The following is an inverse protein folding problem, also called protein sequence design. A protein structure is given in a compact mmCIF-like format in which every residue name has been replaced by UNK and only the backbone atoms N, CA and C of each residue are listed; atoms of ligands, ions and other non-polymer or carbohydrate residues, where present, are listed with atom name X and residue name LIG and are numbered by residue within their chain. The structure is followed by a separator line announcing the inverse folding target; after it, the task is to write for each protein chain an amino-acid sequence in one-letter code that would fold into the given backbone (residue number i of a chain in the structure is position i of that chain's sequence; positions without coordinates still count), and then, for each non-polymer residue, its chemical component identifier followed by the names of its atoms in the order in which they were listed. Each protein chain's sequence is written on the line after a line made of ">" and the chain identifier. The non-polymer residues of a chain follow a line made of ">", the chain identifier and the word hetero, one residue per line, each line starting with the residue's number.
data_IF_178374692876
#
_entry.id   IF_178374692876
#
_cell.length_a   1.000
_cell.length_b   1.000
_cell.length_c   1.000
_cell.angle_alpha   90.00
_cell.angle_beta   90.00
_cell.angle_gamma   90.00
#
_symmetry.space_group_name_H-M   'P 1'
#
loop_
_entity.id
_entity.type
_entity.pdbx_description
1 polymer ?
#
# COMPACT_ATOMS: atom_id res chain seq x y z
N UNK A 1 5.72 30.96 9.82
CA UNK A 1 4.92 31.01 8.87
C UNK A 1 4.44 32.35 8.11
N UNK A 2 5.32 33.26 7.39
CA UNK A 2 4.54 34.40 7.01
C UNK A 2 5.59 35.22 5.89
N UNK A 3 6.30 34.62 5.55
CA UNK A 3 7.67 34.49 4.38
C UNK A 3 7.08 33.73 3.08
N UNK A 4 5.97 33.83 2.53
CA UNK A 4 5.64 32.59 1.35
C UNK A 4 4.48 33.35 0.17
N UNK A 5 4.14 34.41 0.69
CA UNK A 5 2.85 35.23 0.37
C UNK A 5 3.35 36.64 -0.39
N UNK A 6 3.95 36.93 -0.76
CA UNK A 6 4.29 38.17 -1.39
C UNK A 6 5.50 38.08 -2.95
N UNK A 7 4.46 37.35 -3.41
CA UNK A 7 5.04 37.05 -5.31
C UNK A 7 3.71 37.45 -6.07
N UNK A 8 2.69 37.80 -5.90
CA UNK A 8 1.28 37.29 -6.48
C UNK A 8 0.50 39.02 -7.35
N UNK A 9 0.73 40.14 -6.60
CA UNK A 9 0.51 41.40 -6.51
C UNK A 9 1.47 42.55 -7.43
N UNK A 10 1.82 42.42 -8.59
CA UNK A 10 2.70 43.75 -9.17
C UNK A 10 2.35 43.86 -10.36
N UNK A 11 1.31 42.97 -11.10
CA UNK A 11 0.49 42.87 -12.36
C UNK A 11 -0.83 44.05 -12.43
N UNK A 12 -1.41 44.89 -11.71
CA UNK A 12 -2.31 45.40 -12.04
C UNK A 12 -1.78 47.20 -11.98
N UNK A 13 -1.17 47.99 -12.52
CA UNK A 13 -1.45 49.17 -12.80
C UNK A 13 -0.32 49.78 -14.13
N UNK A 14 -0.23 50.03 -14.85
CA UNK A 14 -0.03 51.12 -15.73
C UNK A 14 -0.75 51.29 -16.92
N UNK A 15 -1.86 51.75 -17.18
CA UNK A 15 -2.45 51.94 -18.54
C UNK A 15 -1.74 53.36 -19.03
N UNK A 16 -1.73 52.99 -20.45
CA UNK A 16 -1.39 54.12 -21.20
C UNK A 16 -1.10 53.32 -22.49
N UNK A 17 -1.31 54.20 -23.88
CA UNK A 17 -2.21 53.92 -24.62
C UNK A 17 -1.73 53.42 -25.93
N UNK A 18 -2.78 52.27 -26.54
CA UNK A 18 -2.75 51.89 -27.72
C UNK A 18 -2.00 52.59 -28.88
N UNK A 19 -0.74 52.59 -29.15
CA UNK A 19 0.01 52.40 -30.64
C UNK A 19 -0.05 51.47 -31.53
N UNK A 20 -0.98 51.29 -32.52
CA UNK A 20 -0.99 49.90 -33.78
C UNK A 20 0.61 50.39 -34.33
N UNK A 21 1.30 49.33 -34.03
CA UNK A 21 2.68 49.28 -35.11
C UNK A 21 2.63 47.96 -35.21
N UNK A 22 2.20 47.73 -37.18
CA UNK A 22 2.54 47.18 -38.03
C UNK A 22 3.44 45.78 -38.05
N UNK A 23 3.17 44.63 -36.68
CA UNK A 23 4.87 44.10 -36.83
C UNK A 23 4.69 42.71 -37.60
N UNK A 24 5.66 42.90 -38.78
CA UNK A 24 6.07 42.01 -39.76
C UNK A 24 6.43 40.34 -38.49
N UNK A 25 5.23 39.61 -38.88
CA UNK A 25 5.47 38.28 -38.00
C UNK A 25 7.31 37.70 -38.06
N UNK A 26 8.18 37.65 -37.47
CA UNK A 26 9.32 36.91 -37.26
C UNK A 26 8.92 35.47 -36.56
N UNK A 27 9.36 34.13 -37.69
CA UNK A 27 8.97 33.20 -36.77
C UNK A 27 9.43 33.03 -35.65
N UNK A 28 8.27 32.29 -34.55
CA UNK A 28 8.75 31.97 -33.54
C UNK A 28 10.16 30.74 -33.24
N UNK A 29 10.97 31.45 -32.29
CA UNK A 29 11.97 29.82 -31.52
C UNK A 29 11.17 29.10 -31.08
N UNK A 30 11.84 27.54 -31.57
CA UNK A 30 10.81 26.55 -31.05
C UNK A 30 11.04 26.88 -29.13
N UNK A 31 10.23 26.54 -28.57
CA UNK A 31 10.02 26.44 -26.95
C UNK A 31 11.19 25.92 -26.80
N UNK A 32 11.82 26.50 -25.24
CA UNK A 32 12.84 25.83 -24.87
C UNK A 32 12.75 24.06 -24.41
N UNK A 33 13.65 23.52 -24.49
CA UNK A 33 13.09 21.83 -24.28
C UNK A 33 12.46 21.97 -23.13
N UNK A 34 11.49 21.44 -22.37
CA UNK A 34 11.02 20.91 -21.34
C UNK A 34 12.26 20.27 -20.56
N UNK A 35 12.62 21.10 -19.03
CA UNK A 35 13.33 20.34 -18.25
C UNK A 35 13.23 19.30 -17.86
N UNK A 36 13.99 17.89 -18.45
CA UNK A 36 13.58 16.50 -17.87
C UNK A 36 12.76 16.54 -16.34
N UNK A 37 11.66 15.73 -16.59
CA UNK A 37 10.87 15.60 -15.34
C UNK A 37 12.07 15.50 -13.85
N UNK A 38 12.06 16.66 -13.15
CA UNK A 38 12.78 16.48 -11.97
C UNK A 38 13.03 15.00 -11.58
N UNK A 39 14.14 14.19 -11.61
CA UNK A 39 13.90 12.95 -10.93
C UNK A 39 15.20 13.44 -9.41
N UNK A 40 14.32 12.90 -8.45
CA UNK A 40 15.23 12.79 -7.19
C UNK A 40 16.82 12.36 -7.48
N UNK A 41 17.48 13.32 -6.54
CA UNK A 41 19.21 12.49 -6.98
C UNK A 41 19.07 11.98 -5.27
N UNK A 42 20.04 11.06 -5.41
CA UNK A 42 20.60 10.29 -4.25
C UNK A 42 20.67 11.08 -2.77
N UNK A 43 21.15 12.09 -2.64
CA UNK A 43 21.32 13.39 -2.02
C UNK A 43 19.75 13.78 -1.23
N UNK A 44 18.85 14.00 -2.21
CA UNK A 44 17.86 13.98 -1.87
C UNK A 44 17.01 12.92 -1.35
N UNK A 45 16.97 12.09 -1.74
CA UNK A 45 16.46 10.88 -1.08
C UNK A 45 17.23 10.38 0.38
N UNK A 46 18.52 11.14 0.50
CA UNK A 46 18.87 11.02 1.86
C UNK A 46 17.90 11.74 2.88
N UNK A 47 18.25 12.40 2.47
CA UNK A 47 17.33 13.61 3.31
C UNK A 47 16.23 13.61 3.32
N UNK A 48 15.22 12.77 2.38
CA UNK A 48 13.52 12.81 2.37
C UNK A 48 13.73 11.65 3.75
N UNK A 49 14.59 10.71 3.33
CA UNK A 49 14.75 9.29 4.76
C UNK A 49 15.06 9.47 5.98
N UNK A 50 15.64 10.88 6.26
CA UNK A 50 16.44 11.25 7.63
C UNK A 50 14.87 12.68 8.00
N UNK A 51 14.59 13.64 7.15
CA UNK A 51 13.50 14.14 7.80
C UNK A 51 12.24 13.35 8.02
N UNK A 52 11.66 12.06 7.32
CA UNK A 52 10.76 11.24 7.90
C UNK A 52 11.07 10.62 9.24
N UNK A 53 12.05 10.31 9.15
CA UNK A 53 12.70 9.68 10.67
C UNK A 53 12.34 10.67 12.06
N UNK A 54 12.89 11.86 11.60
CA UNK A 54 12.97 13.13 12.72
C UNK A 54 11.39 13.81 12.65
N UNK A 55 10.50 13.82 11.77
CA UNK A 55 9.28 13.80 11.98
C UNK A 55 8.49 12.68 12.80
N UNK A 56 8.68 11.75 12.34
CA UNK A 56 8.07 10.57 13.52
C UNK A 56 8.18 10.51 14.55
N UNK A 57 9.96 11.08 15.50
CA UNK A 57 10.15 11.09 15.94
C UNK A 57 9.74 12.43 17.06
N UNK A 58 9.28 13.18 16.38
CA UNK A 58 8.64 14.12 17.21
C UNK A 58 6.98 14.38 16.78
N UNK A 59 6.37 13.27 16.76
CA UNK A 59 4.71 12.95 16.67
C UNK A 59 3.94 13.35 15.43
N UNK A 60 4.91 14.04 14.55
CA UNK A 60 4.25 15.13 13.28
C UNK A 60 4.26 13.67 12.36
N UNK A 61 3.32 13.05 12.53
CA UNK A 61 2.81 11.60 11.39
C UNK A 61 2.32 12.41 10.89
N UNK A 62 1.13 13.07 10.18
CA UNK A 62 0.92 13.88 9.14
C UNK A 62 1.75 14.58 7.96
N UNK A 63 2.84 15.25 8.62
CA UNK A 63 3.88 15.62 7.57
C UNK A 63 4.71 14.64 7.42
N UNK A 64 5.43 13.52 7.81
CA UNK A 64 5.85 12.34 7.31
C UNK A 64 4.93 11.60 6.60
N UNK A 65 4.09 11.79 6.18
CA UNK A 65 2.74 11.10 5.27
C UNK A 65 2.84 12.19 4.52
N UNK A 66 2.76 13.71 4.42
CA UNK A 66 2.43 14.35 3.70
C UNK A 66 4.17 14.29 2.62
N UNK A 67 5.10 14.40 3.28
CA UNK A 67 6.46 14.26 2.41
C UNK A 67 7.04 13.15 1.26
N UNK A 68 6.07 11.72 2.08
CA UNK A 68 6.49 10.81 1.43
C UNK A 68 5.29 10.76 0.08
N UNK A 69 4.42 11.42 0.80
CA UNK A 69 3.04 11.63 -0.42
C UNK A 69 3.41 12.76 -1.78
N UNK A 70 3.66 13.83 -0.96
CA UNK A 70 5.17 14.31 -1.86
C UNK A 70 6.28 14.27 -2.71
N UNK A 71 7.05 13.07 -2.17
CA UNK A 71 8.11 12.83 -2.96
C UNK A 71 7.53 11.74 -4.04
N UNK A 72 6.26 11.12 -3.96
CA UNK A 72 5.78 10.18 -5.18
C UNK A 72 5.54 11.28 -6.15
N UNK A 73 5.37 12.22 -6.23
CA UNK A 73 5.05 13.58 -7.35
C UNK A 73 6.67 13.44 -8.41
N UNK A 74 7.59 12.95 -7.95
CA UNK A 74 9.09 12.86 -8.57
C UNK A 74 8.89 11.42 -8.87
N UNK A 75 8.24 10.73 -8.67
CA UNK A 75 8.22 9.11 -9.04
C UNK A 75 9.71 8.33 -8.89
N UNK A 76 10.08 8.35 -7.93
CA UNK A 76 10.97 8.05 -7.28
C UNK A 76 10.88 6.27 -6.96
N UNK A 77 12.01 5.54 -7.71
CA UNK A 77 11.96 4.02 -7.18
C UNK A 77 11.73 4.06 -5.35
N UNK A 78 10.29 3.16 -5.27
CA UNK A 78 9.89 2.86 -4.10
C UNK A 78 10.69 2.68 -3.00
N UNK A 79 11.10 0.91 -3.37
CA UNK A 79 12.95 0.65 -2.56
C UNK A 79 13.42 1.57 -1.79
N UNK A 80 13.79 3.60 -2.59
CA UNK A 80 14.77 3.99 -2.23
C UNK A 80 13.82 5.02 -1.13
N UNK A 81 12.47 4.63 -0.99
CA UNK A 81 11.87 5.54 -0.17
C UNK A 81 11.77 4.87 1.51
N UNK A 82 11.62 5.48 2.88
CA UNK A 82 11.73 5.27 4.26
C UNK A 82 10.33 4.37 4.50
N UNK A 83 10.15 3.67 3.28
CA UNK A 83 8.07 2.90 3.43
C UNK A 83 8.50 2.02 4.70
N UNK A 84 9.49 1.23 4.66
CA UNK A 84 9.38 0.57 6.02
C UNK A 84 9.31 1.53 7.63
N UNK A 85 10.07 2.52 7.65
CA UNK A 85 10.35 2.65 8.72
C UNK A 85 8.90 3.61 9.39
N UNK A 86 8.92 4.41 8.18
CA UNK A 86 7.47 4.61 8.68
C UNK A 86 6.01 4.06 8.84
N UNK A 87 6.25 3.14 8.06
CA UNK A 87 5.06 1.85 8.47
C UNK A 87 5.53 1.04 9.74
N UNK A 88 6.27 1.01 10.32
CA UNK A 88 6.68 0.53 11.59
C UNK A 88 6.08 1.80 12.79
N UNK A 89 6.59 2.75 12.39
CA UNK A 89 6.06 4.24 12.70
C UNK A 89 4.47 4.74 13.30
N UNK A 90 4.18 4.31 11.95
CA UNK A 90 2.74 4.24 11.87
C UNK A 90 1.69 2.88 12.52
N UNK A 91 2.62 1.85 13.00
CA UNK A 91 1.78 0.81 13.25
C UNK A 91 1.68 0.93 15.01
N UNK A 92 3.02 1.41 15.46
CA UNK A 92 3.10 1.75 16.98
C UNK A 92 2.12 2.60 17.26
N UNK A 93 1.31 3.72 16.51
CA UNK A 93 0.07 4.59 17.53
C UNK A 93 -0.79 3.99 17.49
N UNK A 94 -1.23 4.45 18.76
CA UNK A 94 -2.87 3.97 19.38
C UNK A 94 -3.75 3.68 18.07
N UNK A 95 -4.12 4.43 17.53
CA UNK A 95 -4.60 4.51 16.27
C UNK A 95 -4.54 4.22 15.02
N UNK A 96 -5.09 4.37 14.11
CA UNK A 96 -4.72 3.79 12.67
C UNK A 96 -5.32 4.98 12.00
N UNK A 97 -5.27 6.16 12.63
CA UNK A 97 -5.50 7.72 11.70
C UNK A 97 -3.99 7.83 10.88
N UNK A 98 -3.11 7.96 10.84
CA UNK A 98 -2.18 8.12 9.84
C UNK A 98 -1.76 7.51 8.69
N UNK A 99 -2.37 5.77 9.60
CA UNK A 99 -2.17 4.88 8.85
C UNK A 99 -3.04 5.01 7.27
N UNK A 100 -4.56 5.40 7.66
CA UNK A 100 -5.12 5.39 6.98
C UNK A 100 -5.29 6.83 6.18
N UNK A 101 -5.13 7.68 6.49
CA UNK A 101 -4.39 8.81 5.36
C UNK A 101 -3.41 8.40 4.53
N UNK A 102 -2.31 7.84 5.08
CA UNK A 102 -1.41 7.57 4.09
C UNK A 102 -2.18 6.73 3.06
N UNK A 103 -3.35 5.64 3.50
CA UNK A 103 -3.19 4.69 2.03
C UNK A 103 -4.64 5.89 1.75
N UNK A 104 -5.37 6.63 2.20
CA UNK A 104 -6.01 7.54 1.62
C UNK A 104 -5.31 8.19 0.47
N UNK A 105 -4.45 8.71 0.80
CA UNK A 105 -3.39 10.08 0.15
C UNK A 105 -2.63 9.01 -1.11
N UNK A 106 -2.12 7.58 -0.72
CA UNK A 106 -2.16 6.88 -2.52
C UNK A 106 -3.08 6.60 -3.32
N UNK A 107 -4.41 6.35 -2.79
CA UNK A 107 -5.55 5.68 -3.85
C UNK A 107 -5.66 7.45 -4.41
N UNK A 108 -6.01 8.41 -3.92
CA UNK A 108 -6.26 9.90 -4.84
C UNK A 108 -4.92 10.01 -5.41
N UNK A 109 -3.68 9.32 -4.94
CA UNK A 109 -2.00 10.48 -5.32
C UNK A 109 -2.41 10.74 -7.45
N UNK A 110 -1.99 11.92 -8.08
CA UNK A 110 -2.22 11.85 -9.22
C UNK A 110 -1.17 11.01 -10.41
N UNK A 111 -0.23 10.33 -9.20
CA UNK A 111 0.66 9.26 -10.08
C UNK A 111 0.08 7.76 -10.03
N UNK A 112 -0.66 7.63 -9.16
CA UNK A 112 -1.60 6.52 -8.97
C UNK A 112 -0.14 5.38 -8.17
N UNK A 113 -0.20 5.76 -7.38
CA UNK A 113 1.83 4.68 -7.11
C UNK A 113 1.52 3.35 -6.24
N UNK A 114 1.55 2.19 -7.00
CA UNK A 114 1.88 1.09 -6.08
C UNK A 114 1.37 1.11 -4.78
N UNK A 115 0.20 0.55 -4.33
CA UNK A 115 0.28 0.71 -2.64
C UNK A 115 0.46 -0.64 -2.64
N UNK A 116 1.11 -1.63 -2.63
CA UNK A 116 1.53 -2.75 -2.74
C UNK A 116 2.84 -2.91 -1.85
N UNK A 117 3.83 -2.35 -1.64
CA UNK A 117 5.18 -1.87 -0.71
C UNK A 117 4.86 -1.12 0.58
N UNK A 118 3.69 -0.42 0.65
CA UNK A 118 3.05 0.24 1.61
C UNK A 118 2.26 -0.28 2.55
N UNK A 119 1.18 -1.39 1.76
CA UNK A 119 0.53 -2.21 2.61
C UNK A 119 1.31 -3.14 3.00
N UNK A 120 2.13 -3.92 2.59
CA UNK A 120 2.97 -4.80 2.77
C UNK A 120 4.12 -4.40 3.95
N UNK A 121 4.59 -3.37 4.42
CA UNK A 121 5.21 -2.68 5.41
C UNK A 121 4.31 -2.36 6.66
N UNK A 122 2.93 -2.42 6.31
CA UNK A 122 2.19 -1.59 7.16
C UNK A 122 1.66 -3.10 7.72
N UNK A 123 1.00 -4.28 7.19
CA UNK A 123 0.32 -5.53 7.65
C UNK A 123 1.80 -6.24 8.48
N UNK A 124 3.38 -5.98 7.74
CA UNK A 124 4.25 -7.10 8.66
C UNK A 124 4.35 -6.13 9.87
N UNK A 125 4.59 -4.97 10.20
CA UNK A 125 4.51 -4.21 11.11
C UNK A 125 3.77 -4.15 12.11
N UNK A 126 2.29 -4.19 11.64
CA UNK A 126 0.68 -5.05 12.51
C UNK A 126 1.74 -5.97 13.21
N UNK A 127 1.73 -6.75 12.69
CA UNK A 127 1.77 -8.44 12.89
C UNK A 127 3.00 -8.21 14.05
N UNK A 128 4.25 -7.58 13.91
CA UNK A 128 5.22 -7.61 14.70
C UNK A 128 4.67 -7.21 15.91
N UNK A 129 3.81 -5.84 15.79
CA UNK A 129 3.21 -5.65 16.86
C UNK A 129 2.12 -6.26 17.83
N UNK A 130 1.71 -7.40 17.13
CA UNK A 130 0.48 -7.88 17.75
C UNK A 130 -0.82 -7.40 17.74
N UNK A 131 -1.24 -6.81 16.66
CA UNK A 131 -1.92 -6.37 16.23
C UNK A 131 -2.75 -6.51 14.28
N UNK A 132 -3.33 -7.13 14.50
CA UNK A 132 -3.83 -8.02 13.80
C UNK A 132 -5.39 -7.88 13.27
N UNK A 133 -6.21 -7.35 14.04
CA UNK A 133 -7.38 -6.30 13.38
C UNK A 133 -6.62 -5.04 12.63
N UNK A 134 -6.03 -4.70 13.12
CA UNK A 134 -5.54 -3.39 12.21
C UNK A 134 -4.78 -4.05 11.02
N UNK A 135 -4.22 -5.17 10.63
CA UNK A 135 -3.54 -5.74 9.49
C UNK A 135 -4.67 -6.41 8.93
N UNK A 136 -6.21 -7.11 9.03
CA UNK A 136 -6.77 -7.32 8.76
C UNK A 136 -7.75 -6.08 7.89
N UNK A 137 -8.11 -4.77 8.79
CA UNK A 137 -8.11 -3.50 7.91
C UNK A 137 -7.41 -3.35 7.17
N UNK A 138 -5.87 -3.28 7.10
CA UNK A 138 -5.19 -2.65 5.79
C UNK A 138 -5.43 -3.60 5.01
N UNK A 139 -5.44 -5.00 4.73
CA UNK A 139 -5.74 -6.20 4.02
C UNK A 139 -6.90 -6.04 3.30
N UNK A 140 -8.11 -5.64 3.71
CA UNK A 140 -9.68 -5.31 3.82
C UNK A 140 -9.30 -4.26 2.76
N UNK A 141 -8.11 -2.94 3.05
CA UNK A 141 -8.66 -1.59 2.23
C UNK A 141 -7.66 -2.06 0.51
N UNK A 142 -6.91 -3.17 0.58
CA UNK A 142 -6.76 -3.91 -0.43
C UNK A 142 -7.70 -4.66 -1.43
N UNK A 143 -7.94 -5.07 -0.77
CA UNK A 143 -9.56 -6.09 -1.75
C UNK A 143 -10.86 -5.35 -2.35
N UNK A 144 -10.69 -3.85 -2.08
CA UNK A 144 -12.00 -3.09 -2.64
C UNK A 144 -11.67 -2.82 -4.32
N UNK A 145 -12.50 -3.05 -4.96
CA UNK A 145 -12.61 -3.00 -6.15
C UNK A 145 -12.03 -1.59 -6.76
N UNK A 146 -12.41 -0.23 -5.57
CA UNK A 146 -11.21 0.56 -5.79
C UNK A 146 -9.96 0.90 -5.81
N UNK A 147 -9.12 0.34 -5.63
CA UNK A 147 -7.73 0.05 -4.95
C UNK A 147 -7.16 -0.51 -6.93
N UNK A 148 -5.83 0.55 -7.42
CA UNK A 148 -5.21 0.64 -8.29
C UNK A 148 -4.86 -0.98 -8.51
N UNK A 149 -4.43 -1.89 -7.09
CA UNK A 149 -3.91 -3.08 -7.86
C UNK A 149 -4.43 -4.20 -6.56
N UNK A 150 -4.61 -5.30 -7.16
CA UNK A 150 -4.71 -5.96 -6.15
C UNK A 150 -3.47 -6.90 -5.46
N UNK A 151 -3.39 -7.26 -4.36
CA UNK A 151 -2.44 -8.10 -3.34
C UNK A 151 -1.76 -9.10 -4.25
N UNK A 152 -0.61 -8.63 -4.36
CA UNK A 152 0.24 -10.14 -4.61
C UNK A 152 0.61 -11.75 -3.43
N UNK A 153 1.10 -12.52 -4.25
CA UNK A 153 1.14 -13.78 -3.77
C UNK A 153 1.78 -13.28 -2.26
N UNK A 154 3.04 -12.53 -2.00
CA UNK A 154 3.76 -12.07 -0.64
C UNK A 154 2.53 -11.46 -0.30
N UNK A 155 2.19 -10.74 -0.12
CA UNK A 155 1.04 -9.88 0.50
C UNK A 155 0.00 -10.87 1.14
N UNK A 156 0.01 -11.40 0.34
CA UNK A 156 -1.33 -13.04 0.76
C UNK A 156 -0.34 -13.94 2.00
N UNK A 157 0.97 -14.45 1.52
CA UNK A 157 1.10 -14.67 2.41
C UNK A 157 2.00 -14.44 3.54
N UNK A 158 2.04 -13.01 3.72
CA UNK A 158 2.55 -12.64 5.15
C UNK A 158 1.22 -12.29 6.11
N UNK A 159 -0.13 -12.00 5.23
CA UNK A 159 -1.66 -12.26 5.90
C UNK A 159 -1.64 -13.48 6.52
N UNK A 160 -1.49 -14.41 5.45
CA UNK A 160 -2.16 -16.33 6.55
C UNK A 160 -1.23 -16.06 7.35
N UNK A 161 -0.37 -15.98 7.00
CA UNK A 161 1.05 -16.69 7.93
C UNK A 161 0.84 -15.84 9.04
N UNK A 162 0.72 -14.34 9.13
CA UNK A 162 0.54 -13.71 10.49
C UNK A 162 -0.82 -13.69 11.35
N UNK A 163 -1.93 -13.86 10.71
CA UNK A 163 -3.33 -14.44 11.37
C UNK A 163 -3.26 -15.17 11.41
N UNK A 164 -2.99 -16.40 11.26
CA UNK A 164 -2.41 -17.79 11.90
C UNK A 164 -1.69 -18.03 13.25
N UNK A 165 -0.17 -17.24 13.08
CA UNK A 165 0.33 -17.37 14.43
C UNK A 165 -0.01 -16.57 15.36
N UNK A 166 -0.94 -15.56 15.05
CA UNK A 166 -1.54 -14.71 16.34
C UNK A 166 -2.78 -15.15 16.49
N UNK A 167 -3.67 -16.35 16.14
CA UNK A 167 -4.67 -17.43 16.40
C UNK A 167 -5.43 -17.10 15.63
N UNK A 168 -5.67 -15.85 15.19
CA UNK A 168 -7.02 -15.31 14.29
C UNK A 168 -7.22 -16.24 12.38
N UNK A 169 -7.48 -17.41 13.14
CA UNK A 169 -7.68 -18.01 12.16
C UNK A 169 -9.02 -17.87 11.23
N UNK A 170 -9.86 -17.89 11.48
CA UNK A 170 -11.03 -17.02 10.77
C UNK A 170 -10.71 -16.07 9.48
N UNK A 171 -9.51 -15.04 10.34
CA UNK A 171 -9.41 -13.81 8.98
C UNK A 171 -8.13 -14.70 8.16
N UNK A 172 -7.14 -15.57 8.44
CA UNK A 172 -6.43 -16.54 7.59
C UNK A 172 -7.15 -17.21 6.61
N UNK A 173 -8.45 -17.54 7.24
CA UNK A 173 -9.08 -18.45 5.79
C UNK A 173 -9.98 -17.20 5.03
N UNK A 174 -10.61 -15.98 5.43
CA UNK A 174 -10.48 -15.39 4.51
C UNK A 174 -9.66 -14.49 3.59
N UNK A 175 -8.56 -14.27 3.82
CA UNK A 175 -7.28 -14.24 3.02
C UNK A 175 -6.98 -15.20 2.70
N UNK A 176 -7.03 -16.72 2.68
CA UNK A 176 -6.66 -17.33 1.69
C UNK A 176 -8.35 -17.84 0.35
N UNK A 177 -9.11 -17.63 1.04
CA UNK A 177 -10.37 -17.17 0.14
C UNK A 177 -9.80 -16.31 -0.99
N UNK A 178 -9.49 -15.24 -1.07
CA UNK A 178 -9.43 -14.50 -1.54
C UNK A 178 -7.98 -14.34 -2.22
N UNK A 179 -7.08 -14.85 -1.76
CA UNK A 179 -5.93 -15.01 -2.62
C UNK A 179 -6.74 -16.36 -3.64
N UNK A 180 -6.97 -17.44 -3.52
CA UNK A 180 -7.47 -18.46 -4.46
C UNK A 180 -8.89 -17.69 -5.50
N UNK A 181 -9.48 -17.04 -5.15
CA UNK A 181 -10.12 -16.27 -6.05
C UNK A 181 -9.34 -15.57 -6.79
N UNK A 182 -8.53 -14.70 -6.79
CA UNK A 182 -7.17 -14.13 -7.07
C UNK A 182 -7.07 -15.21 -7.95
N UNK A 183 -6.60 -16.44 -7.75
CA UNK A 183 -6.24 -17.68 -8.97
C UNK A 183 -4.46 -17.46 -8.51
N UNK A 184 -4.10 -17.16 -7.33
CA UNK A 184 -2.92 -17.18 -6.58
C UNK A 184 -3.16 -18.52 -5.37
N UNK A 185 -2.28 -19.58 -5.60
CA UNK A 185 -2.06 -20.99 -5.51
C UNK A 185 -1.11 -20.96 -4.14
N UNK A 186 -1.37 -20.83 -3.01
CA UNK A 186 -0.91 -21.02 -1.50
C UNK A 186 0.53 -21.58 -1.44
N UNK A 187 1.39 -21.12 -1.20
CA UNK A 187 2.86 -21.99 -1.23
C UNK A 187 2.85 -22.71 -0.10
N UNK A 188 3.65 -23.57 -0.29
CA UNK A 188 3.71 -25.27 0.61
C UNK A 188 3.72 -24.70 2.09
N UNK A 189 4.87 -23.73 2.37
CA UNK A 189 4.71 -23.76 3.76
C UNK A 189 3.79 -22.72 4.65
N UNK A 190 2.83 -21.80 3.64
CA UNK A 190 1.56 -21.30 3.78
C UNK A 190 0.72 -22.24 3.98
N UNK A 191 0.48 -23.40 3.22
CA UNK A 191 -0.44 -24.40 3.21
C UNK A 191 0.07 -25.43 4.81
N UNK A 192 1.12 -25.72 4.88
CA UNK A 192 1.18 -26.48 6.40
C UNK A 192 1.01 -25.43 7.48
N UNK A 193 1.53 -23.98 7.49
CA UNK A 193 1.29 -23.34 8.15
C UNK A 193 -0.77 -23.16 8.39
N UNK A 194 -1.62 -22.73 7.66
CA UNK A 194 -2.83 -23.20 7.91
C UNK A 194 -3.82 -24.50 8.39
N UNK A 195 -2.85 -25.69 8.10
CA UNK A 195 -3.22 -27.01 8.24
C UNK A 195 -2.46 -27.15 10.20
N UNK A 196 -1.57 -26.47 10.29
CA UNK A 196 -1.35 -26.38 11.73
C UNK A 196 -2.06 -25.43 12.53
N UNK A 197 -2.55 -24.36 11.62
CA UNK A 197 -3.49 -23.59 12.50
C UNK A 197 -4.60 -24.22 12.97
N UNK A 198 -5.37 -24.68 11.91
CA UNK A 198 -6.52 -25.48 11.98
C UNK A 198 -6.71 -26.20 12.95
N UNK A 199 -5.21 -27.73 13.27
CA UNK A 199 -5.28 -28.18 14.64
C UNK A 199 -4.98 -27.20 15.51
N UNK A 200 -4.90 -26.18 15.99
CA UNK A 200 -4.57 -25.81 17.37
C UNK A 200 -6.04 -25.18 17.79
N UNK A 201 -6.40 -25.41 16.76
CA UNK A 201 -8.02 -25.00 16.90
C UNK A 201 -8.77 -25.95 16.50
N UNK A 202 -8.32 -27.48 17.23
CA UNK A 202 -8.93 -28.47 17.23
C UNK A 202 -9.64 -28.39 15.71
N UNK A 203 -10.49 -27.75 14.89
CA UNK A 203 -10.58 -27.86 13.98
C UNK A 203 -10.02 -29.40 12.75
N UNK A 204 -9.67 -30.38 13.73
CA UNK A 204 -9.41 -31.57 12.75
C UNK A 204 -9.82 -31.75 10.95
N UNK A 205 -11.44 -32.06 11.32
CA UNK A 205 -11.76 -32.65 10.20
C UNK A 205 -11.65 -31.39 9.06
N UNK A 206 -11.84 -30.02 8.84
CA UNK A 206 -11.54 -28.75 8.07
C UNK A 206 -10.08 -29.00 8.11
N UNK A 207 -8.68 -29.43 8.80
CA UNK A 207 -7.97 -29.47 8.30
C UNK A 207 -7.51 -30.62 7.13
N UNK A 208 -7.94 -31.73 7.38
CA UNK A 208 -8.02 -33.02 6.59
C UNK A 208 -8.77 -32.88 5.29
N UNK A 209 -9.76 -31.91 5.40
CA UNK A 209 -10.42 -31.49 4.09
C UNK A 209 -9.66 -30.73 3.32
N UNK A 210 -8.91 -29.25 3.91
CA UNK A 210 -8.45 -28.33 2.93
C UNK A 210 -7.38 -28.81 2.59
N UNK A 211 -6.19 -29.19 3.69
CA UNK A 211 -4.69 -29.92 3.02
C UNK A 211 -4.77 -29.92 1.80
N UNK A 212 -5.26 -31.21 1.66
CA UNK A 212 -5.41 -32.32 0.34
C UNK A 212 -6.00 -31.34 -0.80
N UNK A 213 -6.69 -30.28 -0.48
CA UNK A 213 -8.00 -29.47 -1.96
C UNK A 213 -7.11 -28.27 -1.72
N UNK A 214 -5.72 -28.34 -0.93
CA UNK A 214 -5.17 -26.74 -1.22
C UNK A 214 -3.74 -27.49 -2.16
N UNK A 215 -3.77 -28.80 -2.27
CA UNK A 215 -2.55 -29.37 -2.47
C UNK A 215 -2.39 -29.68 -3.96
N UNK A 216 -3.69 -29.94 -4.67
CA UNK A 216 -4.13 -30.18 -5.58
C UNK A 216 -4.13 -28.95 -6.59
N UNK A 217 -4.49 -27.99 -6.26
CA UNK A 217 -4.06 -26.34 -7.03
C UNK A 217 -2.88 -26.02 -7.04
N UNK A 218 -2.12 -26.54 -6.32
CA UNK A 218 -0.32 -26.61 -6.32
C UNK A 218 0.37 -27.46 -7.24
N UNK A 219 -0.40 -28.65 -7.45
CA UNK A 219 0.27 -29.71 -8.60
C UNK A 219 -0.60 -29.53 -9.96
N UNK A 220 -1.74 -29.35 -9.75
CA UNK A 220 -2.40 -29.17 -11.57
C UNK A 220 -2.77 -27.96 -11.95
N UNK A 221 -2.90 -27.19 -11.53
CA UNK A 221 -3.37 -25.88 -11.17
C UNK A 221 -4.94 -25.74 -11.43
N UNK A 222 -5.71 -26.44 -11.24
CA UNK A 222 -7.00 -26.97 -11.59
C UNK A 222 -7.59 -27.11 -10.28
N UNK A 223 -9.05 -26.76 -10.12
CA UNK A 223 -10.14 -27.32 -8.84
C UNK A 223 -10.00 -25.81 -7.40
N UNK A 224 -9.52 -24.56 -8.15
CA UNK A 224 -9.83 -23.16 -7.77
C UNK A 224 -11.48 -23.26 -6.93
N UNK A 225 -12.25 -23.65 -7.77
CA UNK A 225 -13.53 -23.45 -7.53
C UNK A 225 -13.89 -24.13 -6.61
N UNK A 226 -13.92 -25.92 -6.38
CA UNK A 226 -13.88 -26.78 -5.16
C UNK A 226 -13.35 -26.02 -4.27
N UNK A 227 -11.89 -25.85 -4.05
CA UNK A 227 -11.25 -24.85 -2.87
C UNK A 227 -12.18 -23.79 -2.21
N UNK A 228 -12.42 -22.93 -3.31
CA UNK A 228 -13.67 -21.92 -2.77
C UNK A 228 -14.94 -22.01 -2.45
N UNK A 229 -16.08 -23.46 -2.50
CA UNK A 229 -16.99 -23.74 -2.33
C UNK A 229 -16.44 -24.13 -0.63
N UNK A 230 -15.42 -25.20 -0.51
CA UNK A 230 -15.16 -25.57 0.42
C UNK A 230 -14.62 -24.42 1.32
N UNK A 231 -14.02 -23.37 1.16
CA UNK A 231 -13.97 -22.43 2.25
C UNK A 231 -14.81 -21.64 2.62
N UNK A 232 -15.83 -21.14 1.26
CA UNK A 232 -17.24 -20.98 2.04
C UNK A 232 -17.83 -21.55 3.10
N UNK A 233 -17.55 -23.21 3.03
CA UNK A 233 -18.50 -23.50 3.85
C UNK A 233 -17.78 -23.73 5.28
N UNK A 234 -16.73 -23.58 5.17
CA UNK A 234 -15.56 -23.62 7.02
C UNK A 234 -15.98 -22.24 7.46
N UNK A 235 -15.85 -21.39 6.27
CA UNK A 235 -15.99 -20.02 6.98
C UNK A 235 -17.41 -19.56 7.06
N UNK A 236 -18.69 -20.25 6.74
CA UNK A 236 -20.06 -19.63 7.08
C UNK A 236 -20.17 -20.44 8.10
N UNK A 237 -19.87 -21.68 8.65
CA UNK A 237 -19.61 -22.33 9.48
C UNK A 237 -18.33 -22.54 10.67
N UNK A 238 -17.87 -20.79 11.32
CA UNK A 238 -16.75 -20.37 12.13
C UNK A 238 -17.09 -20.70 13.36
N UNK A 239 -18.70 -20.41 13.84
CA UNK A 239 -18.97 -20.01 15.38
C UNK A 239 -19.42 -21.83 16.49
#
# INVERSE_FOLDING_TARGET
>A
MRRALTAAATLLHRRSPVVFISTSASPLSPPPPLEPSAFLTDVELAEIRLLVRRLCESDRHDAAVRLITTALLADPPLDALPIASLADRLSSLPDMVAAMSLLTALRYHPRHPSPIPFCYSLISSYFQNSRPKEAAKVLSWLFRSDTPCRPDAEVYRISVEGFCRLGRMLDALIAVKEMVSDRITPASETRVTIYRGLLQQARVDEAQELDPALMVIEQSGEGFGDVLKLLDRIIKNWE
#
